data_IF_348736313784
#
_entry.id   IF_348736313784
#
_cell.length_a   1.000
_cell.length_b   1.000
_cell.length_c   1.000
_cell.angle_alpha   90.00
_cell.angle_beta   90.00
_cell.angle_gamma   90.00
#
_symmetry.space_group_name_H-M   'P 1'
#
loop_
_entity.id
_entity.type
_entity.pdbx_description
1 polymer ?
#
# COMPACT_ATOMS: atom_id res chain seq x y z
N UNK A 1 4.99 -29.81 -30.45
CA UNK A 1 5.64 -29.04 -30.63
C UNK A 1 5.31 -27.57 -30.18
N UNK A 2 4.08 -27.29 -30.96
CA UNK A 2 2.92 -26.38 -30.71
C UNK A 2 2.09 -26.29 -29.03
N UNK A 3 1.91 -27.38 -28.35
CA UNK A 3 1.86 -27.04 -27.21
C UNK A 3 2.88 -26.78 -26.35
N UNK A 4 4.14 -27.01 -26.24
CA UNK A 4 5.12 -26.53 -25.63
C UNK A 4 5.19 -24.94 -25.64
N UNK A 5 5.57 -24.55 -27.10
CA UNK A 5 5.23 -23.16 -27.44
C UNK A 5 3.79 -22.53 -26.95
N UNK A 6 3.00 -22.78 -26.62
CA UNK A 6 1.43 -22.43 -26.37
C UNK A 6 1.99 -22.01 -25.17
N UNK A 7 2.25 -23.21 -24.08
CA UNK A 7 2.88 -23.12 -22.50
C UNK A 7 3.86 -21.90 -22.47
N UNK A 8 4.71 -22.40 -23.24
CA UNK A 8 5.89 -21.00 -23.06
C UNK A 8 5.70 -19.70 -22.97
N UNK A 9 4.41 -19.45 -23.88
CA UNK A 9 3.99 -18.02 -24.23
C UNK A 9 3.17 -17.95 -23.34
N UNK A 10 2.51 -19.03 -22.62
CA UNK A 10 1.43 -18.47 -21.20
C UNK A 10 2.11 -18.31 -20.31
N UNK A 11 3.34 -18.90 -19.84
CA UNK A 11 4.44 -18.47 -18.52
C UNK A 11 4.45 -17.37 -18.98
N UNK A 12 5.00 -16.96 -19.92
CA UNK A 12 6.06 -15.71 -20.51
C UNK A 12 4.80 -14.51 -20.42
N UNK A 13 3.70 -14.97 -20.33
CA UNK A 13 2.24 -13.58 -20.13
C UNK A 13 2.11 -13.65 -19.02
N UNK A 14 2.34 -14.97 -18.28
CA UNK A 14 2.07 -14.68 -16.74
C UNK A 14 2.57 -13.79 -16.01
N UNK A 15 4.48 -13.91 -16.27
CA UNK A 15 5.06 -13.18 -15.82
C UNK A 15 4.83 -11.78 -16.24
N UNK A 16 5.10 -11.56 -17.30
CA UNK A 16 4.95 -9.87 -17.36
C UNK A 16 3.46 -9.46 -17.17
N UNK A 17 2.37 -10.05 -17.16
CA UNK A 17 1.18 -9.53 -16.12
C UNK A 17 1.72 -9.67 -14.29
N UNK A 18 2.58 -10.18 -13.98
CA UNK A 18 3.02 -10.01 -12.60
C UNK A 18 3.75 -8.92 -12.42
N UNK A 19 4.69 -8.78 -13.43
CA UNK A 19 5.64 -7.99 -13.39
C UNK A 19 4.94 -6.32 -13.49
N UNK A 20 3.89 -6.31 -14.16
CA UNK A 20 3.23 -4.94 -14.71
C UNK A 20 2.12 -4.67 -13.50
N UNK A 21 1.83 -5.98 -12.67
CA UNK A 21 1.13 -5.69 -11.65
C UNK A 21 1.74 -5.03 -10.53
N UNK A 22 3.24 -5.66 -9.69
CA UNK A 22 3.91 -5.14 -9.07
C UNK A 22 3.87 -3.58 -9.11
N UNK A 23 4.22 -3.79 -10.56
CA UNK A 23 4.80 -2.16 -11.07
C UNK A 23 3.14 -1.17 -10.71
N UNK A 24 2.26 -1.48 -11.00
CA UNK A 24 1.08 -0.68 -10.70
C UNK A 24 0.83 -0.15 -9.44
N UNK A 25 1.27 -1.21 -8.49
CA UNK A 25 1.34 -1.14 -6.92
C UNK A 25 2.13 -0.56 -6.61
N UNK A 26 3.39 -0.29 -6.97
CA UNK A 26 4.57 0.74 -6.08
C UNK A 26 3.71 2.03 -6.88
N UNK A 27 3.56 2.25 -8.29
CA UNK A 27 2.93 4.06 -8.29
C UNK A 27 1.92 4.28 -7.41
N UNK A 28 0.97 3.59 -7.53
CA UNK A 28 -0.36 4.06 -6.39
C UNK A 28 0.61 4.17 -4.86
N UNK A 29 1.62 3.33 -4.28
CA UNK A 29 2.02 4.12 -3.03
C UNK A 29 2.80 5.26 -3.15
N UNK A 30 3.46 5.33 -4.18
CA UNK A 30 4.57 6.51 -4.59
C UNK A 30 3.18 8.02 -5.04
N UNK A 31 2.17 7.73 -5.72
CA UNK A 31 1.26 8.87 -5.53
C UNK A 31 0.58 9.23 -4.17
N UNK A 32 0.30 8.37 -3.33
CA UNK A 32 -0.18 8.35 -2.08
C UNK A 32 0.56 9.18 -1.43
N UNK A 33 1.97 9.03 -1.59
CA UNK A 33 2.84 10.10 -0.54
C UNK A 33 3.23 11.01 -1.20
N UNK A 34 3.15 11.08 -2.58
CA UNK A 34 3.31 12.51 -3.33
C UNK A 34 2.39 13.21 -2.96
N UNK A 35 1.02 13.24 -3.25
CA UNK A 35 0.02 14.09 -3.34
C UNK A 35 -0.50 14.47 -1.89
N UNK A 36 -0.40 13.05 -0.81
CA UNK A 36 -0.82 13.71 0.64
C UNK A 36 0.49 14.52 1.04
N UNK A 37 1.84 14.25 0.55
CA UNK A 37 2.93 15.49 1.27
C UNK A 37 2.65 16.63 0.40
N UNK A 38 2.21 17.06 -1.02
CA UNK A 38 2.01 18.32 -1.70
C UNK A 38 0.88 18.88 -0.57
N UNK A 39 -0.53 18.22 -0.59
CA UNK A 39 -1.16 18.77 0.29
C UNK A 39 -1.08 19.02 1.73
N UNK A 40 -0.48 18.36 2.69
CA UNK A 40 -0.02 18.30 3.64
C UNK A 40 0.79 20.28 3.86
N UNK A 41 1.89 19.97 2.86
CA UNK A 41 2.13 21.28 2.80
C UNK A 41 1.65 22.27 1.84
N UNK A 42 0.23 22.53 1.79
CA UNK A 42 -0.64 23.41 1.03
C UNK A 42 -1.22 23.79 2.38
N UNK A 43 -1.65 22.47 3.04
CA UNK A 43 -2.34 23.09 4.28
C UNK A 43 -1.61 23.40 5.33
N UNK A 44 -0.63 23.32 5.89
CA UNK A 44 0.43 24.36 6.26
C UNK A 44 1.22 25.41 6.02
N UNK A 45 0.98 26.17 5.10
CA UNK A 45 1.18 26.99 4.13
C UNK A 45 0.04 27.90 4.49
N UNK A 46 -1.00 27.39 4.08
CA UNK A 46 -2.40 28.08 4.48
C UNK A 46 -2.46 28.12 6.07
N UNK A 47 -2.43 27.54 6.98
CA UNK A 47 -2.51 27.76 8.50
C UNK A 47 -1.90 28.99 8.88
N UNK A 48 -0.04 28.75 8.42
CA UNK A 48 0.74 29.74 8.75
C UNK A 48 0.09 31.31 8.54
N UNK A 49 -0.09 31.46 6.39
CA UNK A 49 -1.18 32.40 6.20
C UNK A 49 -2.38 32.89 7.25
N UNK A 50 -2.99 32.18 7.51
CA UNK A 50 -3.96 32.61 8.24
C UNK A 50 -4.12 33.21 9.64
N UNK A 51 -3.11 32.78 9.91
CA UNK A 51 -2.31 33.45 11.43
C UNK A 51 -1.36 34.70 11.48
N UNK A 52 -0.84 34.39 10.43
CA UNK A 52 -0.37 35.82 9.86
C UNK A 52 -1.40 36.70 9.67
N UNK A 53 -2.14 36.74 9.45
CA UNK A 53 -3.42 37.58 9.10
C UNK A 53 -4.57 37.78 9.85
N UNK A 54 -4.18 37.20 11.41
CA UNK A 54 -5.02 37.11 12.03
C UNK A 54 -6.42 36.79 12.17
N UNK A 55 -6.90 36.04 11.21
CA UNK A 55 -7.99 35.57 10.60
C UNK A 55 -8.12 34.14 11.31
N UNK A 56 -9.23 33.82 11.66
CA UNK A 56 -9.92 32.42 12.19
C UNK A 56 -9.34 31.42 11.61
N UNK A 57 -8.87 30.65 12.14
CA UNK A 57 -8.46 29.39 11.60
C UNK A 57 -9.77 27.97 11.37
N UNK A 58 -10.07 28.23 10.33
CA UNK A 58 -11.20 27.26 10.38
C UNK A 58 -11.10 25.79 10.25
N UNK A 59 -11.45 24.95 11.39
CA UNK A 59 -11.03 23.76 11.92
C UNK A 59 -10.64 22.63 9.87
N UNK A 60 -10.84 22.82 9.03
CA UNK A 60 -11.58 22.35 7.84
C UNK A 60 -10.52 21.63 7.36
N UNK A 61 -9.09 22.79 7.77
CA UNK A 61 -8.10 22.45 6.86
C UNK A 61 -7.22 21.99 7.89
N UNK A 62 -7.20 21.58 8.99
CA UNK A 62 -6.53 20.99 9.98
C UNK A 62 -7.27 19.60 9.92
N UNK A 63 -8.42 18.97 9.80
CA UNK A 63 -8.69 17.97 9.29
C UNK A 63 -8.19 17.45 8.23
N UNK A 64 -8.20 18.06 7.05
CA UNK A 64 -7.39 17.83 5.66
C UNK A 64 -6.23 17.19 5.98
N UNK A 65 -5.56 18.50 6.87
CA UNK A 65 -4.32 17.81 7.09
C UNK A 65 -3.87 16.44 7.54
N UNK A 66 -4.91 16.03 8.81
CA UNK A 66 -4.88 15.30 9.23
C UNK A 66 -4.92 13.93 8.01
N UNK A 67 -5.76 13.75 7.47
CA UNK A 67 -6.51 12.83 6.73
C UNK A 67 -5.31 12.34 5.82
N UNK A 68 -4.78 13.82 5.04
CA UNK A 68 -3.09 13.29 4.56
C UNK A 68 -1.82 12.60 5.24
N UNK A 69 -2.02 13.11 6.86
CA UNK A 69 -1.19 12.27 7.37
C UNK A 69 -1.55 11.14 7.90
N UNK A 70 -2.38 10.77 8.19
CA UNK A 70 -2.85 9.28 8.15
C UNK A 70 -3.04 8.61 7.14
N UNK A 71 -3.22 8.84 5.97
CA UNK A 71 -2.84 8.10 4.21
C UNK A 71 -1.57 7.87 4.11
N UNK A 72 -0.40 8.88 4.57
CA UNK A 72 0.86 7.96 4.24
C UNK A 72 1.35 7.27 5.43
N UNK A 73 0.77 7.42 6.82
CA UNK A 73 1.04 6.59 7.59
C UNK A 73 0.34 5.15 7.45
N UNK A 74 -0.74 4.91 7.02
CA UNK A 74 -1.60 3.86 6.40
C UNK A 74 -0.58 3.09 5.80
N UNK A 75 -0.38 3.88 4.43
CA UNK A 75 0.10 3.94 3.34
C UNK A 75 2.12 3.03 3.70
N UNK A 76 2.37 3.45 4.67
CA UNK A 76 3.53 3.14 5.28
C UNK A 76 3.62 1.88 5.48
N UNK A 77 2.31 1.19 6.45
CA UNK A 77 2.04 0.23 7.26
C UNK A 77 1.73 -0.87 6.50
N UNK A 78 1.09 -0.70 5.34
CA UNK A 78 1.13 -1.43 4.23
C UNK A 78 1.80 -2.20 3.28
N UNK A 79 3.24 -1.31 3.48
CA UNK A 79 4.36 -1.70 2.89
C UNK A 79 4.95 -2.71 3.68
N UNK A 80 4.96 -2.54 5.36
CA UNK A 80 5.62 -2.76 6.42
C UNK A 80 4.93 -4.54 6.24
N UNK A 81 3.78 -4.78 6.14
CA UNK A 81 3.20 -5.68 6.08
C UNK A 81 3.05 -6.98 4.80
N UNK A 82 3.28 -6.03 3.48
CA UNK A 82 3.98 -6.40 2.42
C UNK A 82 4.96 -6.82 2.56
N UNK A 83 6.35 -6.59 2.72
CA UNK A 83 7.61 -7.02 3.34
C UNK A 83 7.75 -8.44 3.98
N UNK A 84 6.39 -8.14 4.71
CA UNK A 84 6.17 -9.97 6.06
C UNK A 84 5.54 -10.50 5.40
N UNK A 85 5.13 -10.46 4.23
CA UNK A 85 4.57 -11.40 3.79
C UNK A 85 4.84 -12.15 2.65
N UNK A 86 6.18 -11.22 2.11
CA UNK A 86 7.17 -11.98 1.15
C UNK A 86 8.24 -12.75 2.27
N UNK A 87 8.45 -12.13 3.59
CA UNK A 87 9.18 -12.76 4.51
C UNK A 87 8.64 -14.30 4.71
N UNK A 88 7.54 -14.63 4.96
CA UNK A 88 7.13 -15.99 4.86
C UNK A 88 6.73 -16.47 4.13
N UNK A 89 6.64 -15.87 2.74
CA UNK A 89 6.78 -16.75 1.24
C UNK A 89 8.45 -17.51 1.18
N UNK A 90 9.18 -16.88 1.38
CA UNK A 90 10.55 -16.88 1.35
C UNK A 90 10.42 -17.70 2.10
N UNK A 91 10.44 -18.17 3.98
CA UNK A 91 10.84 -19.05 4.39
C UNK A 91 10.23 -20.74 4.26
N UNK A 92 9.24 -20.15 3.33
CA UNK A 92 8.27 -21.37 3.11
C UNK A 92 8.62 -22.66 1.88
N UNK A 93 8.99 -21.42 1.31
CA UNK A 93 10.05 -21.69 -0.15
C UNK A 93 11.36 -22.29 0.05
N UNK A 94 11.96 -21.53 1.24
CA UNK A 94 13.26 -22.70 1.73
C UNK A 94 12.79 -23.87 2.69
N UNK A 95 11.91 -24.04 3.55
CA UNK A 95 11.88 -24.93 4.08
C UNK A 95 11.60 -26.25 2.86
N UNK A 96 10.79 -25.98 1.97
CA UNK A 96 10.41 -27.18 0.84
C UNK A 96 11.84 -27.61 0.40
N UNK A 97 12.77 -25.95 -0.18
CA UNK A 97 13.79 -26.76 -0.68
C UNK A 97 14.52 -27.48 0.22
N UNK A 98 14.74 -27.21 1.56
CA UNK A 98 15.67 -27.97 2.53
C UNK A 98 14.73 -29.49 2.50
N UNK A 99 13.74 -29.65 2.43
CA UNK A 99 13.27 -30.80 2.65
C UNK A 99 12.87 -31.92 1.35
N UNK A 100 13.91 -31.38 0.21
CA UNK A 100 13.78 -31.86 -0.91
C UNK A 100 12.40 -32.13 -1.54
N UNK A 101 11.44 -31.34 -1.01
CA UNK A 101 10.27 -31.40 -1.51
C UNK A 101 9.38 -32.44 -0.91
N UNK A 102 10.08 -32.89 0.35
CA UNK A 102 8.96 -34.54 1.01
C UNK A 102 9.64 -34.31 2.55
N UNK A 103 8.60 -32.63 2.39
CA UNK A 103 8.47 -32.78 4.33
C UNK A 103 7.86 -33.68 4.75
N UNK A 104 8.75 -33.79 6.63
CA UNK A 104 8.12 -34.45 7.48
C UNK A 104 6.65 -33.59 8.07
N UNK A 105 6.16 -34.51 9.25
CA UNK A 105 4.56 -33.84 9.47
C UNK A 105 5.41 -32.28 10.09
N UNK A 106 6.60 -32.35 10.77
CA UNK A 106 6.69 -30.97 11.18
C UNK A 106 7.25 -29.98 10.41
N UNK A 107 7.64 -30.46 9.16
CA UNK A 107 8.41 -29.28 8.31
C UNK A 107 7.09 -28.99 6.88
N UNK A 108 5.98 -29.78 7.33
CA UNK A 108 4.48 -29.44 6.87
C UNK A 108 4.11 -28.30 7.53
N UNK A 109 3.58 -28.91 8.85
CA UNK A 109 3.20 -28.01 9.96
C UNK A 109 3.82 -26.33 10.19
N UNK A 110 5.17 -26.30 9.38
CA UNK A 110 5.72 -24.94 9.21
C UNK A 110 5.87 -24.29 8.04
N UNK A 111 5.63 -25.38 7.17
CA UNK A 111 4.95 -24.65 5.64
C UNK A 111 3.71 -24.02 5.73
N UNK A 112 2.84 -25.21 6.10
CA UNK A 112 1.19 -24.30 6.56
C UNK A 112 1.11 -22.71 7.45
N UNK A 113 2.12 -22.89 8.44
CA UNK A 113 1.87 -21.56 9.24
C UNK A 113 2.79 -20.90 8.07
N UNK A 114 3.78 -21.16 7.82
CA UNK A 114 4.21 -19.58 6.87
C UNK A 114 2.83 -18.87 5.97
N UNK A 115 2.39 -20.07 4.99
CA UNK A 115 1.32 -19.75 3.99
C UNK A 115 0.62 -19.10 4.93
N UNK A 116 -0.25 -19.37 5.90
CA UNK A 116 -1.14 -18.71 6.87
C UNK A 116 -0.84 -17.39 6.97
N UNK A 117 0.25 -17.12 7.66
CA UNK A 117 0.84 -15.79 7.88
C UNK A 117 0.96 -14.78 6.83
N UNK A 118 1.53 -16.06 5.89
CA UNK A 118 1.73 -15.23 4.46
C UNK A 118 0.52 -14.35 4.13
N UNK A 119 -0.80 -15.10 3.71
CA UNK A 119 -1.65 -15.05 3.63
C UNK A 119 -2.37 -13.86 4.46
N UNK A 120 -2.43 -14.34 5.68
CA UNK A 120 -2.96 -12.80 7.23
C UNK A 120 -2.34 -11.34 6.40
N UNK A 121 -0.93 -11.16 6.07
CA UNK A 121 -0.44 -10.37 5.93
C UNK A 121 -0.88 -9.39 4.60
N UNK A 122 -0.70 -10.14 3.65
CA UNK A 122 -1.03 -9.79 2.02
C UNK A 122 -2.57 -9.20 2.00
N UNK A 123 -3.26 -10.40 2.68
CA UNK A 123 -4.86 -9.61 3.05
C UNK A 123 -4.85 -7.77 3.64
N UNK A 124 -4.29 -8.53 4.89
CA UNK A 124 -3.71 -6.83 5.66
C UNK A 124 -3.23 -5.62 4.58
N UNK A 125 -2.24 -5.61 3.95
CA UNK A 125 -1.81 -4.79 2.70
C UNK A 125 -2.59 -4.31 2.24
N UNK A 126 -3.56 -5.61 1.25
CA UNK A 126 -4.64 -5.19 0.49
C UNK A 126 -6.05 -4.12 1.21
N UNK A 127 -5.81 -4.23 2.36
CA UNK A 127 -6.90 -3.66 3.34
C UNK A 127 -6.20 -1.85 3.37
N UNK A 128 -4.73 -2.23 4.06
CA UNK A 128 -4.56 -0.94 4.33
C UNK A 128 -3.91 0.32 3.07
N UNK A 129 -3.43 -0.52 2.00
CA UNK A 129 -4.05 0.13 0.22
C UNK A 129 -4.46 0.92 0.18
N UNK A 130 -6.38 -0.27 0.27
CA UNK A 130 -7.71 1.30 -0.02
C UNK A 130 -7.62 1.52 0.79
N UNK A 131 -7.14 1.45 2.41
CA UNK A 131 -7.80 2.54 3.33
C UNK A 131 -6.76 3.52 3.11
N UNK A 132 -5.59 3.98 2.70
CA UNK A 132 -4.52 4.73 2.70
C UNK A 132 -4.77 5.77 1.34
N UNK A 133 -5.71 4.90 0.60
CA UNK A 133 -6.08 5.75 -0.86
C UNK A 133 -7.58 6.28 -0.21
N UNK A 134 -8.41 5.83 0.13
CA UNK A 134 -9.43 6.52 0.98
C UNK A 134 -9.21 7.74 1.62
N UNK A 135 -8.39 7.75 2.48
CA UNK A 135 -7.75 8.25 3.76
C UNK A 135 -7.34 9.96 2.78
N UNK A 136 -6.73 10.00 1.78
CA UNK A 136 -5.95 10.75 0.67
C UNK A 136 -6.80 11.31 0.09
N UNK A 137 -8.26 10.42 -0.77
CA UNK A 137 -9.29 11.06 -1.14
C UNK A 137 -10.02 12.14 -0.27
N UNK A 138 -10.78 11.20 1.10
CA UNK A 138 -11.12 12.43 1.87
C UNK A 138 -10.64 13.69 1.88
N UNK A 139 -9.04 13.81 2.45
CA UNK A 139 -7.86 14.40 2.76
C UNK A 139 -8.00 16.14 1.24
N UNK A 140 -8.17 15.43 -0.47
CA UNK A 140 -8.09 16.25 -1.26
C UNK A 140 -9.88 16.66 -1.56
N UNK A 141 -11.02 15.80 -0.68
CA UNK A 141 -11.95 16.59 -0.84
C UNK A 141 -12.45 17.63 0.03
N UNK A 142 -11.92 17.63 1.48
CA UNK A 142 -11.86 18.31 2.28
C UNK A 142 -11.05 19.96 2.33
N UNK A 143 -10.06 19.30 1.08
CA UNK A 143 -9.24 20.28 1.18
C UNK A 143 -9.89 21.57 0.40
N UNK A 144 -10.50 20.71 -1.03
CA UNK A 144 -10.47 21.76 -1.90
C UNK A 144 -12.31 22.39 -1.32
N UNK A 145 -13.25 21.75 -0.32
CA UNK A 145 -14.35 22.57 0.03
C UNK A 145 -13.95 23.76 0.60
N UNK A 146 -12.71 23.27 1.58
CA UNK A 146 -12.38 24.73 2.12
C UNK A 146 -11.62 25.87 1.29
N UNK A 147 -11.50 25.49 0.29
CA UNK A 147 -10.76 26.18 -0.75
C UNK A 147 -11.87 27.00 -1.71
N UNK A 148 -13.22 26.29 -1.97
CA UNK A 148 -13.86 27.10 -2.44
C UNK A 148 -14.98 27.97 -2.14
N UNK A 149 -15.20 27.06 -1.02
CA UNK A 149 -16.36 27.71 0.35
C UNK A 149 -16.34 28.62 1.57
N UNK A 150 -14.98 29.00 1.69
CA UNK A 150 -14.88 28.82 3.04
C UNK A 150 -13.55 29.81 2.71
N UNK A 151 -12.38 29.86 2.22
CA UNK A 151 -11.31 30.74 1.98
C UNK A 151 -11.89 31.78 0.89
#
# INVERSE_FOLDING_TARGET
MKIINDMKNTIERQKQSWEGMFYSIQRIDLLIISISGAGIYVCLETLKFLTETENDVNLIIKISAVFFLFAIIVNFLSQIFGYKSNEKDYLMCQTEIESDFKPNEFQQTQIDNYDKISECYSKLTNWFNYSSMLLMFIGLITLMIYFVFIF
#
